data_IF_500999935119
#
_entry.id   IF_500999935119
#
_cell.length_a   1.000
_cell.length_b   1.000
_cell.length_c   1.000
_cell.angle_alpha   90.00
_cell.angle_beta   90.00
_cell.angle_gamma   90.00
#
_symmetry.space_group_name_H-M   'P 1'
#
loop_
_entity.id
_entity.type
_entity.pdbx_description
1 polymer ?
#
# COMPACT_ATOMS: atom_id res chain seq x y z
N UNK A 1 15.59 -18.77 13.88
CA UNK A 1 14.66 -18.53 12.91
C UNK A 1 15.27 -17.63 12.03
N UNK A 2 15.90 -18.53 10.77
CA UNK A 2 16.42 -17.57 9.81
C UNK A 2 15.35 -17.46 8.91
N UNK A 3 15.18 -15.74 8.79
CA UNK A 3 13.73 -15.41 7.81
C UNK A 3 14.29 -15.74 6.67
N UNK A 4 12.99 -15.87 5.12
CA UNK A 4 13.16 -15.98 3.78
C UNK A 4 14.03 -14.86 3.21
N UNK A 5 14.78 -13.83 4.08
CA UNK A 5 15.93 -11.99 4.16
C UNK A 5 14.52 -11.48 3.39
N UNK A 6 12.64 -11.56 3.27
CA UNK A 6 12.11 -10.06 2.77
C UNK A 6 11.77 -9.54 3.67
N UNK A 7 11.58 -8.48 3.08
CA UNK A 7 11.14 -7.20 4.23
C UNK A 7 9.80 -7.31 4.02
N UNK A 8 9.21 -7.32 5.67
CA UNK A 8 7.97 -7.09 5.80
C UNK A 8 7.17 -5.76 5.37
N UNK A 9 6.11 -6.02 3.93
CA UNK A 9 5.46 -4.77 3.47
C UNK A 9 4.08 -4.71 3.36
N UNK A 10 3.71 -3.85 3.91
CA UNK A 10 2.53 -3.74 4.83
C UNK A 10 1.30 -2.49 3.54
N UNK A 11 0.62 -3.10 2.90
CA UNK A 11 -0.66 -2.11 2.14
C UNK A 11 -1.52 -1.78 3.10
N UNK A 12 -1.55 -0.46 3.16
CA UNK A 12 -2.87 -0.32 4.15
C UNK A 12 -3.50 1.06 3.85
N UNK A 13 -4.54 1.43 3.71
CA UNK A 13 -5.30 2.71 4.09
C UNK A 13 -4.93 3.65 5.31
N UNK A 14 -4.43 2.94 6.79
CA UNK A 14 -4.16 3.70 7.45
C UNK A 14 -3.43 3.35 8.45
N UNK A 15 -2.22 3.51 9.07
CA UNK A 15 -1.22 3.97 9.74
C UNK A 15 -1.37 4.01 11.15
N UNK A 16 -2.61 4.61 11.91
CA UNK A 16 -3.14 4.87 12.96
C UNK A 16 -2.82 3.77 13.90
N UNK A 17 -3.14 2.68 13.92
CA UNK A 17 -2.99 1.77 14.81
C UNK A 17 -1.29 1.62 14.88
N UNK A 18 -0.28 1.98 14.37
CA UNK A 18 1.29 1.97 14.46
C UNK A 18 1.45 2.76 15.54
N UNK A 19 2.04 1.95 17.02
CA UNK A 19 2.80 2.79 18.23
C UNK A 19 3.79 3.45 17.75
N UNK A 20 4.22 4.27 18.33
CA UNK A 20 5.68 5.22 18.21
C UNK A 20 6.53 4.33 17.73
N UNK A 21 6.83 3.65 18.51
CA UNK A 21 8.22 3.00 18.57
C UNK A 21 8.19 2.13 17.52
N UNK A 22 6.97 1.48 16.97
CA UNK A 22 6.97 0.86 15.45
C UNK A 22 7.84 1.74 14.24
N UNK A 23 7.28 3.04 14.27
CA UNK A 23 7.21 3.96 13.68
C UNK A 23 8.58 4.12 13.68
N UNK A 24 9.07 4.49 14.51
CA UNK A 24 10.62 4.86 14.75
C UNK A 24 11.25 3.71 14.10
N UNK A 25 11.29 2.41 13.89
CA UNK A 25 12.23 1.09 13.27
C UNK A 25 11.27 0.86 11.78
N UNK A 26 10.43 1.44 11.38
CA UNK A 26 9.85 1.32 9.90
C UNK A 26 10.22 2.58 8.92
N UNK A 27 10.16 2.17 7.57
CA UNK A 27 9.77 3.24 6.66
C UNK A 27 8.47 3.58 6.11
N UNK A 28 8.32 4.64 5.96
CA UNK A 28 6.86 4.64 5.18
C UNK A 28 7.16 5.24 3.85
N UNK A 29 5.68 5.05 2.73
CA UNK A 29 5.91 4.87 1.64
C UNK A 29 4.72 5.60 1.25
N UNK A 30 4.10 6.75 1.21
CA UNK A 30 2.78 7.68 1.02
C UNK A 30 2.52 7.85 -0.51
N UNK A 31 1.75 7.17 -1.25
CA UNK A 31 1.32 7.66 -2.45
C UNK A 31 0.02 8.54 -2.48
N UNK A 32 0.43 9.61 -3.33
CA UNK A 32 -0.28 10.19 -3.48
C UNK A 32 -0.69 11.81 -2.37
N UNK A 33 -1.62 12.41 -2.05
CA UNK A 33 -1.84 13.39 -1.11
C UNK A 33 -2.27 12.97 0.28
N UNK A 34 -1.56 11.26 1.01
CA UNK A 34 -2.23 10.97 1.90
C UNK A 34 -1.75 11.62 3.07
N UNK A 35 -1.94 12.36 4.08
CA UNK A 35 -1.26 12.40 5.03
C UNK A 35 -0.23 11.43 5.79
N UNK A 36 0.90 11.80 6.52
CA UNK A 36 2.03 11.26 6.70
C UNK A 36 1.95 11.80 7.88
N UNK A 37 1.45 10.65 9.15
CA UNK A 37 2.28 11.14 10.76
C UNK A 37 3.38 10.61 11.11
N UNK A 38 3.78 11.67 11.93
CA UNK A 38 5.66 11.67 11.92
C UNK A 38 6.19 10.59 12.77
N UNK A 39 7.42 10.82 13.23
CA UNK A 39 8.30 9.73 13.97
C UNK A 39 8.47 8.34 13.06
N UNK A 40 8.60 8.26 11.60
CA UNK A 40 9.07 7.12 10.75
C UNK A 40 10.78 7.16 10.82
N UNK A 41 11.23 6.01 10.57
CA UNK A 41 12.68 6.18 10.06
C UNK A 41 13.21 6.43 8.91
N UNK A 42 12.11 6.29 8.28
CA UNK A 42 12.33 6.79 6.55
C UNK A 42 11.03 6.90 6.15
N UNK A 43 11.00 8.11 5.16
CA UNK A 43 9.81 8.93 4.97
C UNK A 43 9.94 9.13 3.27
N UNK A 44 9.00 8.76 2.67
CA UNK A 44 8.92 9.12 0.85
C UNK A 44 7.19 8.90 0.58
N UNK A 45 7.42 10.16 -0.31
CA UNK A 45 6.19 10.85 -0.94
C UNK A 45 6.47 10.54 -2.43
N UNK A 46 5.41 9.82 -2.50
CA UNK A 46 4.84 9.26 -4.34
C UNK A 46 4.22 10.20 -5.06
N UNK A 47 4.16 11.13 -6.01
CA UNK A 47 3.62 11.86 -6.65
C UNK A 47 2.64 10.94 -7.25
N UNK A 48 1.56 10.82 -7.48
CA UNK A 48 0.41 10.00 -8.62
C UNK A 48 0.63 10.84 -9.64
N UNK A 49 1.94 10.13 -10.82
CA UNK A 49 1.57 11.23 -12.13
C UNK A 49 0.28 10.48 -13.16
N UNK A 50 -0.06 11.56 -13.37
CA UNK A 50 -1.49 11.23 -14.16
C UNK A 50 -0.53 10.37 -15.88
N UNK A 51 -1.07 9.59 -15.85
CA UNK A 51 -0.33 8.32 -16.97
C UNK A 51 -0.93 9.78 -18.40
N UNK A 52 -0.33 10.38 -18.59
CA UNK A 52 -0.23 11.72 -19.41
C UNK A 52 0.01 10.92 -21.19
N UNK A 53 0.21 9.68 -21.34
CA UNK A 53 0.74 9.27 -22.27
C UNK A 53 -0.16 8.75 -23.55
N UNK A 54 -0.45 8.94 -24.50
CA UNK A 54 -1.70 8.79 -25.86
C UNK A 54 -0.79 7.12 -26.17
N UNK A 55 -1.82 6.48 -26.60
CA UNK A 55 -2.19 5.31 -27.47
C UNK A 55 -0.25 4.42 -27.63
N UNK A 56 0.50 3.34 -27.49
CA UNK A 56 1.56 3.11 -28.00
C UNK A 56 1.46 1.88 -28.47
N UNK A 57 1.91 1.35 -29.38
CA UNK A 57 1.56 -0.02 -29.44
C UNK A 57 1.48 -1.30 -28.57
N UNK A 58 1.26 -2.53 -28.87
CA UNK A 58 1.15 -3.58 -27.66
C UNK A 58 2.82 -4.25 -27.13
N UNK A 59 3.12 -4.00 -26.12
CA UNK A 59 4.46 -4.15 -25.67
C UNK A 59 5.77 -3.19 -26.17
N UNK A 60 5.21 -1.97 -26.08
CA UNK A 60 6.18 -0.94 -25.51
C UNK A 60 7.00 -0.95 -24.61
N UNK A 61 8.46 -0.87 -24.11
CA UNK A 61 8.79 -0.61 -22.69
C UNK A 61 8.39 0.10 -21.94
N UNK A 62 7.96 1.36 -22.84
CA UNK A 62 6.82 2.38 -22.26
C UNK A 62 5.63 1.80 -21.84
N UNK A 63 4.72 1.27 -22.52
CA UNK A 63 3.40 0.57 -22.55
C UNK A 63 3.54 -0.57 -21.30
N UNK A 64 4.79 -1.20 -20.98
CA UNK A 64 4.65 -1.80 -20.04
C UNK A 64 4.55 -1.18 -18.29
N UNK A 65 3.21 -1.66 -17.76
CA UNK A 65 3.08 -0.92 -16.20
C UNK A 65 4.43 -0.15 -15.41
N UNK A 66 4.63 0.85 -15.61
CA UNK A 66 6.03 1.57 -14.70
C UNK A 66 5.07 1.48 -14.09
N UNK A 67 4.81 0.63 -12.23
CA UNK A 67 4.98 0.48 -11.24
C UNK A 67 5.97 1.66 -10.61
N UNK A 68 5.40 2.85 -10.18
CA UNK A 68 5.93 3.91 -9.68
C UNK A 68 6.11 3.37 -8.34
N UNK A 69 5.43 2.81 -8.00
CA UNK A 69 5.76 1.99 -6.15
C UNK A 69 6.83 1.14 -6.40
N UNK A 70 6.81 0.01 -7.02
CA UNK A 70 7.78 -1.24 -7.52
C UNK A 70 9.25 -0.31 -7.57
N UNK A 71 9.19 0.44 -8.25
CA UNK A 71 10.79 1.09 -8.31
C UNK A 71 10.88 2.34 -7.05
N UNK A 72 9.76 3.00 -6.41
CA UNK A 72 10.02 3.23 -5.18
C UNK A 72 10.82 2.25 -3.97
N UNK A 73 10.12 1.60 -3.66
CA UNK A 73 10.94 0.16 -3.41
C UNK A 73 11.78 -0.89 -3.43
N UNK A 74 12.10 -0.49 -4.80
CA UNK A 74 13.04 -0.72 -5.36
C UNK A 74 14.54 0.25 -4.73
N UNK A 75 14.36 1.46 -5.20
CA UNK A 75 15.15 2.54 -4.57
C UNK A 75 15.21 2.04 -2.86
N UNK A 76 14.44 2.56 -2.43
CA UNK A 76 14.33 2.06 -0.81
C UNK A 76 15.32 1.27 -0.32
N UNK A 77 14.98 -0.40 -1.02
CA UNK A 77 15.90 -1.32 -0.84
C UNK A 77 17.21 -1.00 -0.88
N UNK A 78 17.65 -0.69 -2.11
CA UNK A 78 19.09 -0.35 -2.23
C UNK A 78 19.49 0.94 -1.61
N UNK A 79 18.87 2.00 -1.26
CA UNK A 79 19.29 2.95 -0.28
C UNK A 79 19.57 1.98 1.54
N UNK A 80 18.25 1.25 1.65
CA UNK A 80 18.62 0.01 3.27
C UNK A 80 20.03 -0.48 2.80
N UNK A 81 19.98 -1.00 1.89
CA UNK A 81 21.61 -1.88 1.29
C UNK A 81 22.98 -1.28 1.30
N UNK A 82 22.70 -0.03 0.86
CA UNK A 82 24.17 0.65 0.53
C UNK A 82 24.24 1.93 1.99
N UNK A 83 23.79 1.11 3.13
CA UNK A 83 23.47 2.34 4.43
C UNK A 83 23.33 3.61 4.24
N UNK A 84 22.14 3.95 3.18
CA UNK A 84 22.17 5.42 2.50
C UNK A 84 20.44 5.68 3.53
N UNK A 85 20.58 5.30 4.11
CA UNK A 85 19.08 5.31 5.32
C UNK A 85 19.25 4.41 6.64
N UNK A 86 18.31 4.71 7.36
CA UNK A 86 18.39 3.84 8.79
C UNK A 86 17.93 2.45 8.16
N UNK A 87 18.31 1.19 9.04
CA UNK A 87 17.99 0.01 8.84
C UNK A 87 16.23 -0.19 9.42
N UNK A 88 15.67 -0.25 8.81
CA UNK A 88 14.39 -0.61 9.05
C UNK A 88 13.84 -1.90 9.11
N UNK A 89 13.32 -2.20 10.00
CA UNK A 89 12.42 -3.89 10.02
C UNK A 89 11.66 -3.80 9.13
N UNK A 90 10.31 -2.79 8.67
CA UNK A 90 9.05 -3.33 8.48
C UNK A 90 8.92 -1.79 7.03
N UNK A 91 8.00 -2.03 6.55
CA UNK A 91 7.29 -1.02 5.24
C UNK A 91 5.90 -1.00 5.54
N UNK A 92 5.50 0.22 5.68
CA UNK A 92 4.07 0.65 5.61
C UNK A 92 3.73 1.42 4.10
N UNK A 93 3.22 1.24 3.50
CA UNK A 93 2.42 1.26 2.28
C UNK A 93 1.66 1.47 1.90
N UNK A 94 1.58 3.24 2.31
CA UNK A 94 0.32 4.32 2.58
C UNK A 94 -0.89 4.17 1.02
N UNK A 95 -1.40 3.43 0.68
CA UNK A 95 -2.17 4.07 -1.20
C UNK A 95 -3.72 4.11 -0.45
N UNK A 96 -4.96 4.55 -1.07
CA UNK A 96 -6.09 4.51 -0.90
C UNK A 96 -7.20 3.39 -0.58
N UNK A 97 -7.75 3.33 -0.05
CA UNK A 97 -8.53 2.10 -0.04
C UNK A 97 -9.31 1.67 -0.92
N UNK A 98 -9.59 2.33 -2.20
CA UNK A 98 -10.30 1.84 -3.34
C UNK A 98 -9.18 1.32 -4.49
N UNK A 99 -8.09 2.07 -4.24
CA UNK A 99 -6.66 1.12 -4.93
C UNK A 99 -5.91 0.09 -4.48
N UNK A 100 -6.25 -0.37 -3.05
CA UNK A 100 -5.06 -1.36 -2.22
C UNK A 100 -5.65 -2.58 -3.53
N UNK A 101 -6.65 -2.96 -3.62
CA UNK A 101 -6.46 -4.36 -4.28
C UNK A 101 -5.68 -4.20 -5.38
N UNK A 102 -6.23 -3.59 -6.64
CA UNK A 102 -5.48 -3.29 -7.66
C UNK A 102 -3.88 -3.28 -7.28
N UNK A 103 -3.37 -2.40 -6.25
CA UNK A 103 -2.15 -2.32 -6.09
C UNK A 103 -1.47 -3.79 -5.54
N UNK A 104 -2.12 -4.39 -4.39
CA UNK A 104 -2.16 -5.86 -4.53
C UNK A 104 -1.71 -6.73 -5.29
N UNK A 105 -2.34 -6.61 -6.24
CA UNK A 105 -2.29 -7.19 -7.35
C UNK A 105 -1.39 -7.06 -8.49
N UNK A 106 -0.69 -5.87 -8.63
CA UNK A 106 0.83 -5.10 -9.31
C UNK A 106 1.63 -5.28 -8.22
N UNK A 107 1.66 -5.39 -7.01
CA UNK A 107 2.87 -5.52 -6.25
C UNK A 107 3.11 -7.21 -6.65
N UNK A 108 2.29 -8.29 -6.68
CA UNK A 108 2.73 -9.30 -6.60
C UNK A 108 2.54 -9.87 -7.88
N UNK A 109 2.31 -9.12 -8.94
CA UNK A 109 2.71 -9.76 -10.20
C UNK A 109 4.06 -9.04 -10.25
N UNK A 110 4.70 -8.19 -9.47
CA UNK A 110 6.11 -7.77 -9.56
C UNK A 110 7.66 -8.75 -9.33
N UNK A 111 7.85 -9.54 -9.83
CA UNK A 111 9.50 -10.13 -9.48
C UNK A 111 10.17 -9.92 -8.51
N UNK A 112 10.38 -8.54 -9.10
CA UNK A 112 11.45 -7.78 -7.84
C UNK A 112 11.03 -7.57 -6.48
N UNK A 113 9.69 -7.09 -6.72
CA UNK A 113 8.94 -6.90 -5.04
C UNK A 113 8.79 -7.87 -4.28
N UNK A 114 8.52 -9.14 -5.27
CA UNK A 114 8.27 -10.76 -4.26
C UNK A 114 9.39 -11.34 -3.73
N UNK A 115 10.87 -10.90 -4.92
CA UNK A 115 12.18 -11.60 -4.23
C UNK A 115 12.25 -10.57 -2.91
N UNK A 116 11.86 -9.31 -2.96
CA UNK A 116 12.38 -8.76 -1.25
C UNK A 116 11.79 -8.28 -0.38
N UNK A 117 10.05 -8.17 -0.49
CA UNK A 117 9.42 -8.04 0.18
C UNK A 117 8.05 -9.11 0.35
N UNK A 118 7.89 -9.05 1.29
CA UNK A 118 6.76 -9.91 1.93
C UNK A 118 4.95 -8.85 2.25
N UNK A 119 5.02 -9.05 0.98
CA UNK A 119 3.15 -8.08 1.20
C UNK A 119 1.99 -8.90 2.11
N UNK A 120 1.96 -8.10 2.74
CA UNK A 120 0.57 -8.60 4.11
C UNK A 120 0.01 -7.00 3.49
N UNK A 121 -1.51 -7.43 3.71
CA UNK A 121 -2.80 -6.65 3.66
C UNK A 121 -3.20 -6.44 5.07
N UNK A 122 -3.19 -5.71 5.78
CA UNK A 122 -3.69 -4.94 6.76
C UNK A 122 -5.55 -5.05 6.90
N UNK A 123 -5.70 -5.78 7.90
CA UNK A 123 -7.55 -6.36 7.64
C UNK A 123 -8.20 -5.31 8.21
N UNK A 124 -7.59 -4.19 8.54
CA UNK A 124 -8.54 -3.02 8.61
C UNK A 124 -8.81 -2.66 7.63
N UNK A 125 -8.89 -2.92 6.29
CA UNK A 125 -9.61 -2.61 5.05
C UNK A 125 -11.10 -3.20 4.73
N UNK A 126 -11.67 -3.61 5.91
CA UNK A 126 -12.95 -4.13 5.82
C UNK A 126 -13.83 -3.51 6.38
N UNK A 127 -13.73 -2.58 7.37
CA UNK A 127 -14.79 -2.47 8.49
C UNK A 127 -15.92 -1.24 7.99
N UNK A 128 -16.08 -0.63 6.87
CA UNK A 128 -16.48 0.76 6.19
C UNK A 128 -17.90 0.42 5.88
N UNK A 129 -18.28 -1.04 5.39
CA UNK A 129 -19.01 -1.14 4.50
C UNK A 129 -20.44 -1.80 5.50
N UNK A 130 -21.00 -1.44 6.91
CA UNK A 130 -21.97 -1.93 7.24
C UNK A 130 -22.74 -1.62 8.11
N UNK A 131 -23.76 -0.62 7.73
CA UNK A 131 -24.50 0.55 8.29
C UNK A 131 -25.43 1.51 7.40
N UNK A 132 -25.61 0.66 6.41
CA UNK A 132 -27.25 1.23 6.00
C UNK A 132 -28.15 -0.11 5.72
N UNK A 133 -28.27 -0.40 7.11
CA UNK A 133 -29.44 -1.37 7.37
C UNK A 133 -30.59 -0.52 6.93
N UNK A 134 -31.47 -0.85 5.52
CA UNK A 134 -32.35 -0.64 5.08
C UNK A 134 -33.27 -0.84 6.21
N UNK A 135 -34.29 -0.14 6.78
CA UNK A 135 -35.32 0.13 7.25
C UNK A 135 -36.80 -0.08 6.47
N UNK A 136 -37.01 -1.40 5.99
CA UNK A 136 -37.82 -1.70 5.05
C UNK A 136 -38.96 -2.25 6.30
N UNK A 137 -39.39 -1.53 6.88
CA UNK A 137 -40.90 -1.95 7.54
C UNK A 137 -42.13 -2.60 6.50
N UNK A 138 -42.40 -4.08 6.98
CA UNK A 138 -43.61 -4.02 6.41
C UNK A 138 -44.90 -4.29 7.31
N UNK A 139 -45.64 -3.16 7.28
CA UNK A 139 -46.71 -3.42 8.10
C UNK A 139 -47.94 -3.87 7.29
N UNK A 140 -48.25 -5.09 6.71
CA UNK A 140 -49.68 -5.34 6.41
C UNK A 140 -51.00 -5.06 7.33
N UNK A 141 -51.68 -4.62 6.91
CA UNK A 141 -52.98 -4.74 7.53
C UNK A 141 -53.63 -6.03 7.25
N UNK A 142 -54.51 -6.70 8.37
CA UNK A 142 -55.64 -7.49 8.06
C UNK A 142 -56.54 -6.97 9.38
N UNK A 143 -57.73 -6.91 8.85
CA UNK A 143 -59.31 -6.09 8.86
C UNK A 143 -59.45 -7.47 10.66
N UNK A 144 -60.66 -6.32 11.42
CA UNK A 144 -62.26 -7.06 12.14
C UNK A 144 -62.81 -6.33 11.86
#
# INVERSE_FOLDING_TARGET
MIGDGRVPLWLCASVAGWSATRRGHAALLAIGDVAMNGGWLVTRHLKVTPRLWGGHGVNCPCCQPHDEVAQALNLLFQDRVRHRCGEFGEIALLESSSRIPARAASLNANRLVEARYRLRLDATTHDGQQAHRISRRPHFAIDT
#
